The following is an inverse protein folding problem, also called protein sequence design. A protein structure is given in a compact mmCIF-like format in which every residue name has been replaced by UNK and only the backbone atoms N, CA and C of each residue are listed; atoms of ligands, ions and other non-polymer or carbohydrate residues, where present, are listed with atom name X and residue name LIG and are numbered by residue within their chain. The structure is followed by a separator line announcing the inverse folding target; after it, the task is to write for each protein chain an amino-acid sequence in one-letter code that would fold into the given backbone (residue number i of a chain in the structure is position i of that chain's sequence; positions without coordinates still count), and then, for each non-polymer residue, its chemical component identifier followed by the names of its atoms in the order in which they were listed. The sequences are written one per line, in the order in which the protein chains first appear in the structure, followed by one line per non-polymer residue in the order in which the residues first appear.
data_IF_633578516757
#
_entry.id   IF_633578516757
#
_cell.length_a   1.000
_cell.length_b   1.000
_cell.length_c   1.000
_cell.angle_alpha   90.00
_cell.angle_beta   90.00
_cell.angle_gamma   90.00
#
_symmetry.space_group_name_H-M   'P 1'
#
loop_
_entity.id
_entity.type
_entity.pdbx_description
1 polymer ?
#
# COMPACT_ATOMS: atom_id res chain seq x y z
N UNK A 1 -25.41 10.28 -9.64
CA UNK A 1 -24.97 10.57 -10.67
C UNK A 1 -23.41 10.41 -11.04
N UNK A 2 -22.54 10.07 -10.43
CA UNK A 2 -21.67 9.58 -11.08
C UNK A 2 -20.25 9.86 -11.59
N UNK A 3 -19.69 10.01 -10.66
CA UNK A 3 -17.96 9.35 -11.75
C UNK A 3 -17.60 9.33 -12.59
N UNK A 4 -16.12 9.64 -13.03
CA UNK A 4 -15.25 8.96 -13.71
C UNK A 4 -14.75 10.51 -14.22
N UNK A 5 -13.28 10.69 -14.56
CA UNK A 5 -12.21 9.86 -14.79
C UNK A 5 -10.90 10.25 -14.52
N UNK A 6 -10.48 10.13 -13.36
CA UNK A 6 -8.77 10.48 -13.57
C UNK A 6 -8.20 9.97 -14.90
N UNK A 7 -7.49 11.13 -15.42
CA UNK A 7 -6.31 10.98 -16.06
C UNK A 7 -5.70 12.14 -17.40
N UNK A 8 -4.88 12.66 -16.75
CA UNK A 8 -3.77 13.44 -17.38
C UNK A 8 -2.85 13.57 -16.64
N UNK A 9 -2.15 12.87 -17.00
CA UNK A 9 -0.24 12.71 -16.32
C UNK A 9 0.38 12.63 -17.81
N UNK A 10 0.50 14.09 -18.35
CA UNK A 10 1.49 14.40 -19.30
C UNK A 10 2.16 15.85 -19.26
N UNK A 11 2.48 16.46 -19.17
CA UNK A 11 3.65 17.26 -19.78
C UNK A 11 3.35 18.31 -20.74
N UNK A 12 3.48 19.18 -20.29
CA UNK A 12 3.98 20.10 -21.30
C UNK A 12 4.73 21.28 -21.19
N UNK A 13 6.02 21.26 -21.82
CA UNK A 13 7.21 21.45 -21.38
C UNK A 13 7.14 23.09 -21.95
N UNK A 14 7.78 23.71 -20.83
CA UNK A 14 8.37 25.12 -21.72
C UNK A 14 8.33 25.61 -23.17
N UNK A 15 7.44 26.98 -23.27
CA UNK A 15 9.00 28.15 -23.98
C UNK A 15 8.59 29.27 -23.28
N UNK A 16 9.40 30.20 -23.28
CA UNK A 16 9.08 31.66 -23.51
C UNK A 16 10.08 32.76 -22.30
N UNK A 17 11.09 32.95 -22.74
CA UNK A 17 12.27 33.93 -22.38
C UNK A 17 12.20 35.26 -21.59
N UNK A 18 13.06 34.55 -20.56
CA UNK A 18 14.22 35.96 -19.54
C UNK A 18 13.41 37.57 -19.47
N UNK A 19 13.50 37.51 -18.07
CA UNK A 19 14.68 38.32 -17.04
C UNK A 19 14.60 38.41 -16.25
N UNK A 20 15.74 38.51 -15.28
CA UNK A 20 16.47 38.89 -13.95
C UNK A 20 16.37 37.72 -12.63
N UNK A 21 17.59 36.79 -12.46
CA UNK A 21 18.18 36.58 -11.32
C UNK A 21 17.39 36.53 -10.13
N UNK A 22 16.43 36.27 -9.64
CA UNK A 22 15.46 36.37 -8.15
C UNK A 22 14.71 35.01 -8.63
N UNK A 23 14.46 34.31 -9.39
CA UNK A 23 13.29 33.37 -9.98
C UNK A 23 13.78 31.87 -9.51
N UNK A 24 15.34 31.22 -9.69
CA UNK A 24 15.14 30.15 -9.74
C UNK A 24 15.20 29.72 -8.73
N UNK A 25 16.00 29.99 -7.32
CA UNK A 25 15.70 30.11 -5.73
C UNK A 25 14.31 29.71 -5.18
N UNK A 26 13.25 30.68 -6.20
CA UNK A 26 12.31 30.21 -5.48
C UNK A 26 11.19 28.79 -5.92
N UNK A 27 11.40 28.52 -7.08
CA UNK A 27 10.62 27.28 -8.23
C UNK A 27 11.43 26.18 -7.32
N UNK A 28 12.85 26.47 -7.12
CA UNK A 28 13.32 24.83 -6.60
C UNK A 28 12.95 24.45 -5.44
N UNK A 29 12.78 25.66 -4.58
CA UNK A 29 12.50 25.38 -3.21
C UNK A 29 10.58 24.79 -3.07
N UNK A 30 10.22 25.39 -4.12
CA UNK A 30 9.03 24.66 -4.00
C UNK A 30 8.97 23.18 -4.41
N UNK A 31 9.97 23.21 -5.51
CA UNK A 31 9.66 21.73 -6.24
C UNK A 31 10.34 20.97 -5.31
N UNK A 32 11.54 21.07 -4.55
CA UNK A 32 11.72 20.07 -3.24
C UNK A 32 10.65 19.99 -2.16
N UNK A 33 9.99 20.78 -1.90
CA UNK A 33 8.65 20.63 -0.74
C UNK A 33 7.76 19.94 -1.45
N UNK A 34 7.16 19.92 -3.03
CA UNK A 34 6.49 18.78 -3.33
C UNK A 34 7.26 17.72 -3.43
N UNK A 35 8.35 17.56 -3.31
CA UNK A 35 9.03 16.45 -3.28
C UNK A 35 8.73 15.48 -2.40
N UNK A 36 9.28 16.36 -0.70
CA UNK A 36 9.14 16.10 0.28
C UNK A 36 7.66 15.24 0.93
N UNK A 37 6.80 16.64 0.11
CA UNK A 37 5.32 16.10 0.86
C UNK A 37 5.28 14.82 -0.08
N UNK A 38 5.21 14.64 -1.45
CA UNK A 38 5.17 13.60 -2.16
C UNK A 38 6.14 11.97 -1.39
N UNK A 39 7.03 12.24 -0.82
CA UNK A 39 7.39 10.99 -0.09
C UNK A 39 7.03 10.55 0.80
N UNK A 40 6.60 11.77 1.95
CA UNK A 40 5.88 12.02 3.70
C UNK A 40 4.34 10.90 2.68
N UNK A 41 3.50 11.23 1.69
CA UNK A 41 2.48 10.85 1.29
C UNK A 41 2.64 8.74 1.20
N UNK A 42 3.56 9.09 0.11
CA UNK A 42 4.03 7.36 -0.27
C UNK A 42 4.21 6.71 1.32
N UNK A 43 4.92 7.62 1.76
CA UNK A 43 5.64 6.46 3.54
C UNK A 43 4.14 6.15 4.56
N UNK A 44 3.72 7.06 4.81
CA UNK A 44 2.67 6.98 5.58
C UNK A 44 1.50 6.21 4.31
N UNK A 45 1.14 6.14 3.59
CA UNK A 45 0.49 5.12 2.88
C UNK A 45 0.78 3.71 2.70
N UNK A 46 2.03 3.45 3.17
CA UNK A 46 2.90 2.15 3.48
C UNK A 46 2.75 1.40 4.81
N UNK A 47 2.88 2.50 5.99
CA UNK A 47 2.38 2.22 7.03
C UNK A 47 1.02 1.91 7.25
N UNK A 48 -0.02 2.78 6.37
CA UNK A 48 -1.07 2.48 7.13
C UNK A 48 -1.70 1.00 5.83
N UNK A 49 -1.20 0.93 4.70
CA UNK A 49 -1.63 -0.40 3.85
C UNK A 49 -0.66 -1.59 5.01
N UNK A 50 0.15 -1.38 5.46
CA UNK A 50 1.53 -2.10 6.58
C UNK A 50 -0.14 -2.89 7.62
N UNK A 51 -0.44 -1.81 8.01
CA UNK A 51 -1.96 -2.89 9.41
C UNK A 51 -2.47 -2.83 9.04
N UNK A 52 -3.51 -2.10 7.91
CA UNK A 52 -4.42 -3.54 7.25
C UNK A 52 -3.89 -4.93 6.57
N UNK A 53 -3.08 -4.94 6.27
CA UNK A 53 -2.14 -6.19 5.54
C UNK A 53 -1.82 -6.99 6.81
N UNK A 54 -1.18 -6.65 7.79
CA UNK A 54 -1.36 -7.18 8.94
C UNK A 54 -2.79 -7.90 9.89
N UNK A 55 -3.84 -6.87 9.82
CA UNK A 55 -5.29 -7.21 9.68
C UNK A 55 -5.73 -8.64 9.06
N UNK A 56 -5.66 -8.05 8.22
CA UNK A 56 -5.88 -9.09 6.93
C UNK A 56 -5.36 -10.27 6.84
N UNK A 57 -4.16 -10.38 7.45
CA UNK A 57 -3.55 -12.03 7.90
C UNK A 57 -3.65 -12.11 9.35
N UNK A 58 -4.00 -11.40 10.22
CA UNK A 58 -4.70 -12.16 11.28
C UNK A 58 -6.24 -12.45 11.55
N UNK A 59 -6.65 -12.12 10.21
CA UNK A 59 -8.02 -12.75 10.19
C UNK A 59 -8.10 -14.08 9.03
N UNK A 60 -6.88 -14.50 9.22
CA UNK A 60 -6.98 -15.67 8.40
C UNK A 60 -6.19 -16.77 8.95
N UNK A 61 -5.36 -16.17 10.22
CA UNK A 61 -5.64 -17.15 10.92
C UNK A 61 -5.94 -17.24 11.94
N UNK A 62 -6.68 -15.98 13.27
CA UNK A 62 -7.85 -16.22 13.97
C UNK A 62 -9.07 -16.50 13.60
N UNK A 63 -9.42 -16.25 12.42
CA UNK A 63 -10.47 -16.57 11.42
C UNK A 63 -10.75 -17.91 11.16
N UNK A 64 -10.11 -18.50 10.23
CA UNK A 64 -10.01 -19.27 9.50
C UNK A 64 -9.11 -20.70 10.15
N UNK A 65 -8.06 -20.15 10.09
CA UNK A 65 -7.12 -21.49 10.48
C UNK A 65 -7.19 -22.18 11.86
N UNK A 66 -7.49 -21.19 12.96
CA UNK A 66 -7.86 -20.97 14.22
C UNK A 66 -9.52 -22.45 14.54
N UNK A 67 -10.30 -22.05 13.59
CA UNK A 67 -11.42 -22.81 13.33
C UNK A 67 -11.52 -23.82 12.18
N UNK A 68 -10.76 -24.38 11.58
CA UNK A 68 -10.82 -25.16 10.48
C UNK A 68 -11.18 -26.29 11.09
N UNK A 69 -10.99 -26.69 12.32
CA UNK A 69 -11.77 -27.83 12.83
C UNK A 69 -12.69 -28.32 12.91
N UNK A 70 -13.51 -27.06 13.05
CA UNK A 70 -14.50 -26.60 13.78
C UNK A 70 -15.49 -26.55 12.54
N UNK A 71 -15.28 -26.20 11.37
CA UNK A 71 -15.95 -26.08 10.40
C UNK A 71 -16.25 -27.54 9.39
N UNK A 72 -17.41 -27.88 8.79
CA UNK A 72 -17.91 -28.62 7.63
C UNK A 72 -16.94 -28.23 6.32
N UNK A 73 -15.95 -28.94 6.76
CA UNK A 73 -14.75 -28.81 5.25
C UNK A 73 -15.43 -30.18 4.70
N UNK A 74 -15.52 -29.81 3.04
CA UNK A 74 -15.39 -31.11 1.85
C UNK A 74 -14.53 -32.05 2.58
N UNK A 75 -14.54 -33.56 2.09
CA UNK A 75 -13.12 -34.48 2.79
C UNK A 75 -11.98 -34.09 2.15
N UNK A 76 -11.93 -34.02 0.78
CA UNK A 76 -11.02 -33.47 0.32
C UNK A 76 -9.90 -32.18 0.66
N UNK A 77 -10.58 -31.43 1.70
CA UNK A 77 -9.84 -30.41 2.40
C UNK A 77 -9.39 -30.92 4.00
N UNK A 78 -10.05 -31.81 4.24
CA UNK A 78 -9.81 -32.21 5.35
C UNK A 78 -8.12 -32.74 6.20
N UNK A 79 -6.95 -32.37 6.91
CA UNK A 79 -5.58 -32.46 7.15
C UNK A 79 -5.17 -31.79 6.20
N UNK A 80 -5.71 -31.10 5.46
CA UNK A 80 -4.58 -29.85 3.91
C UNK A 80 -4.54 -28.74 4.61
N UNK A 81 -4.92 -28.27 5.61
CA UNK A 81 -4.46 -26.89 6.29
C UNK A 81 -3.21 -26.15 6.13
N UNK A 82 -1.99 -27.06 6.06
CA UNK A 82 -0.67 -27.04 6.19
C UNK A 82 -0.23 -26.48 4.51
N UNK A 83 -1.16 -27.05 3.74
CA UNK A 83 -0.92 -26.69 1.95
C UNK A 83 -1.71 -25.59 1.52
N UNK A 84 -2.73 -25.44 2.28
CA UNK A 84 -3.51 -24.20 2.29
C UNK A 84 -3.22 -23.10 2.51
N UNK A 85 -2.64 -23.10 4.09
CA UNK A 85 -2.16 -21.60 4.68
C UNK A 85 -1.05 -21.45 4.65
N UNK A 86 0.27 -22.64 4.52
CA UNK A 86 1.25 -22.66 3.91
C UNK A 86 2.31 -21.89 5.31
N UNK A 87 2.55 -20.77 4.97
CA UNK A 87 3.45 -19.96 6.40
C UNK A 87 2.79 -19.02 6.81
N UNK A 88 1.77 -18.47 6.61
CA UNK A 88 0.99 -17.42 6.67
C UNK A 88 1.10 -17.12 8.46
N UNK A 89 1.00 -18.25 9.33
CA UNK A 89 1.54 -17.30 10.67
C UNK A 89 2.95 -16.98 10.53
N UNK A 90 3.79 -17.48 10.78
CA UNK A 90 5.38 -16.81 10.61
C UNK A 90 5.25 -15.53 9.47
N UNK A 91 4.58 -15.63 8.92
CA UNK A 91 4.81 -14.11 7.97
C UNK A 91 4.06 -12.93 9.20
N UNK A 92 2.75 -13.56 9.48
CA UNK A 92 1.83 -12.73 10.38
C UNK A 92 2.60 -12.38 11.80
N UNK A 93 3.49 -13.08 12.22
CA UNK A 93 4.60 -12.93 13.58
C UNK A 93 5.62 -11.97 13.11
N UNK A 94 6.43 -12.22 11.80
CA UNK A 94 7.46 -11.40 11.47
C UNK A 94 7.12 -9.81 11.08
N UNK A 95 5.46 -9.71 10.58
CA UNK A 95 5.34 -8.41 10.39
C UNK A 95 4.46 -7.73 11.53
N UNK A 96 4.64 -8.23 12.52
CA UNK A 96 3.95 -7.76 14.01
C UNK A 96 4.98 -7.78 14.95
N UNK A 97 6.42 -7.93 14.70
CA UNK A 97 7.53 -8.19 15.59
C UNK A 97 8.00 -6.14 15.50
#
# INVERSE_FOLDING_TARGET
MEEEHASDVLAVCADATKDQNGASEKEEKNSQDIARQKRQYVLMELVDTERDYVKDLSSVVDGYMANLQTMELPEDLVGKDKIIFANIAQILDFHKM
#
